data_IF_413180048228
#
_entry.id   IF_413180048228
#
_cell.length_a   1.000
_cell.length_b   1.000
_cell.length_c   1.000
_cell.angle_alpha   90.00
_cell.angle_beta   90.00
_cell.angle_gamma   90.00
#
_symmetry.space_group_name_H-M   'P 1'
#
loop_
_entity.id
_entity.type
_entity.pdbx_description
1 polymer ?
#
# COMPACT_ATOMS: atom_id res chain seq x y z
N UNK A 1 -7.24 4.90 -9.97
CA UNK A 1 -6.80 3.89 -8.84
C UNK A 1 -5.36 2.92 -8.60
N UNK A 2 -4.48 2.80 -7.72
CA UNK A 2 -3.09 2.52 -8.04
C UNK A 2 -3.52 1.38 -7.14
N UNK A 3 -2.34 0.34 -7.51
CA UNK A 3 -2.59 -0.98 -6.54
C UNK A 3 -1.00 -0.76 -6.17
N UNK A 4 0.04 -0.70 -4.94
CA UNK A 4 1.34 -0.52 -4.75
C UNK A 4 1.61 -1.63 -3.51
N UNK A 5 2.63 -2.39 -4.06
CA UNK A 5 2.72 -3.21 -3.66
C UNK A 5 4.47 -2.98 -3.09
N UNK A 6 4.74 -3.13 -1.56
CA UNK A 6 6.04 -2.73 -1.13
C UNK A 6 6.10 -3.71 0.03
N UNK A 7 7.65 -3.71 0.53
CA UNK A 7 7.80 -4.67 1.24
C UNK A 7 8.56 -3.73 2.69
N UNK A 8 7.66 -4.01 3.97
CA UNK A 8 7.70 -3.06 4.75
C UNK A 8 7.92 -3.85 6.48
N UNK A 9 9.22 -3.77 6.85
CA UNK A 9 9.76 -4.72 8.03
C UNK A 9 9.25 -6.03 7.90
N UNK A 10 9.87 -6.72 7.14
CA UNK A 10 9.51 -8.33 6.71
C UNK A 10 8.75 -8.09 5.92
N UNK A 11 7.63 -7.69 6.12
CA UNK A 11 6.02 -8.17 5.32
C UNK A 11 5.77 -7.71 4.18
N UNK A 12 4.88 -8.20 3.09
CA UNK A 12 4.25 -7.79 2.08
C UNK A 12 3.23 -7.06 2.33
N UNK A 13 3.11 -5.68 2.02
CA UNK A 13 1.95 -4.62 2.04
C UNK A 13 1.39 -4.34 0.47
N UNK A 14 -0.19 -4.58 0.56
CA UNK A 14 -0.44 -4.23 -0.63
C UNK A 14 -1.75 -3.17 -0.67
N UNK A 15 -1.45 -2.24 -1.43
CA UNK A 15 -2.64 -0.99 -0.82
C UNK A 15 -2.69 -0.50 -1.93
N UNK A 16 -3.97 -0.02 -1.75
CA UNK A 16 -4.47 0.98 -2.90
C UNK A 16 -4.83 2.86 -2.78
N UNK A 17 -4.39 3.59 -3.65
CA UNK A 17 -4.05 4.55 -3.50
C UNK A 17 -4.68 5.79 -5.07
N UNK A 18 -5.41 6.82 -4.80
CA UNK A 18 -6.06 7.62 -5.84
C UNK A 18 -4.40 8.00 -6.71
N UNK A 19 -3.49 8.46 -5.92
CA UNK A 19 -2.08 8.71 -6.94
C UNK A 19 -1.00 8.73 -6.35
N UNK A 20 -0.13 8.17 -7.21
CA UNK A 20 1.24 7.79 -7.26
C UNK A 20 2.27 8.75 -7.58
N UNK A 21 3.54 8.99 -7.47
CA UNK A 21 4.29 9.74 -8.08
C UNK A 21 5.99 9.59 -7.77
N UNK A 22 6.00 9.54 -9.04
CA UNK A 22 7.99 9.39 -8.40
C UNK A 22 8.83 10.99 -8.60
N UNK A 23 7.88 11.89 -9.33
CA UNK A 23 8.56 13.28 -9.65
C UNK A 23 8.33 14.56 -8.19
N UNK A 24 8.39 13.58 -7.12
CA UNK A 24 7.84 14.65 -5.89
C UNK A 24 9.20 15.12 -5.36
N UNK A 25 9.27 15.43 -4.13
CA UNK A 25 10.31 16.40 -3.66
C UNK A 25 11.19 15.41 -3.06
N UNK A 26 11.31 14.66 -2.83
CA UNK A 26 12.51 13.40 -2.16
C UNK A 26 12.52 12.63 -3.07
N UNK A 27 14.14 12.69 -3.90
CA UNK A 27 14.35 11.95 -4.58
C UNK A 27 14.36 10.65 -4.47
N UNK A 28 14.35 9.60 -5.05
CA UNK A 28 14.65 8.39 -4.73
C UNK A 28 13.65 7.75 -3.74
N UNK A 29 12.42 8.23 -3.74
CA UNK A 29 10.89 7.73 -3.33
C UNK A 29 9.74 7.65 -4.41
N UNK A 30 8.98 6.72 -3.90
CA UNK A 30 7.54 6.82 -4.77
C UNK A 30 6.56 7.35 -3.46
N UNK A 31 5.86 8.38 -3.51
CA UNK A 31 4.64 8.92 -3.46
C UNK A 31 3.92 8.81 -3.97
N UNK A 32 2.71 8.11 -2.43
CA UNK A 32 1.64 7.87 -2.41
C UNK A 32 0.62 8.83 -1.95
N UNK A 33 -0.76 9.18 -2.58
CA UNK A 33 -1.34 9.65 -1.87
C UNK A 33 -3.07 9.12 -1.95
N UNK A 34 -3.21 10.05 -0.90
CA UNK A 34 -4.85 9.31 -0.90
C UNK A 34 -4.92 7.85 -1.02
N UNK A 35 -4.98 7.36 0.16
CA UNK A 35 -4.62 5.93 0.55
C UNK A 35 -6.05 5.41 0.72
N UNK A 36 -6.61 4.70 -0.08
CA UNK A 36 -8.27 4.20 -0.25
C UNK A 36 -8.30 2.60 0.78
N UNK A 37 -9.03 2.69 1.68
CA UNK A 37 -9.52 1.49 2.39
C UNK A 37 -10.63 1.12 1.85
N UNK A 38 -11.01 -0.43 2.00
CA UNK A 38 -12.06 -0.86 1.72
C UNK A 38 -12.88 -0.23 2.65
N UNK A 39 -14.37 0.72 2.21
CA UNK A 39 -15.12 0.86 2.93
C UNK A 39 -16.43 0.25 2.94
N UNK A 40 -16.54 -0.66 2.15
CA UNK A 40 -17.91 -1.36 2.21
C UNK A 40 -18.26 -2.05 3.36
N UNK A 41 -19.12 -2.00 3.19
CA UNK A 41 -19.73 -2.64 4.44
C UNK A 41 -19.80 -4.25 4.39
N UNK A 42 -18.48 -4.72 4.33
CA UNK A 42 -18.54 -6.12 4.51
C UNK A 42 -18.81 -6.93 5.73
N UNK A 43 -19.45 -7.75 5.68
CA UNK A 43 -20.12 -8.50 7.14
C UNK A 43 -18.42 -9.02 7.57
N UNK A 44 -17.26 -9.14 7.22
CA UNK A 44 -16.46 -10.09 7.30
C UNK A 44 -15.39 -9.23 7.19
N UNK A 45 -15.04 -8.85 8.72
CA UNK A 45 -13.72 -7.86 9.61
C UNK A 45 -12.33 -8.74 8.52
N UNK A 46 -11.32 -8.06 8.04
CA UNK A 46 -10.55 -8.71 7.70
C UNK A 46 -9.16 -7.50 8.28
N UNK A 47 -8.92 -8.61 9.47
CA UNK A 47 -7.30 -8.05 10.34
C UNK A 47 -6.41 -7.38 9.58
N UNK A 48 -5.73 -7.76 8.11
CA UNK A 48 -5.11 -6.88 7.58
C UNK A 48 -5.07 -5.60 7.09
N UNK A 49 -7.02 -5.43 7.03
CA UNK A 49 -7.54 -3.92 6.31
C UNK A 49 -7.66 -3.38 7.64
N UNK A 50 -8.05 -4.01 8.47
CA UNK A 50 -7.94 -2.87 9.71
C UNK A 50 -6.40 -2.75 10.70
N UNK A 51 -5.41 -3.36 10.11
CA UNK A 51 -4.06 -2.84 10.62
C UNK A 51 -3.84 -2.10 9.99
N UNK A 52 -3.86 -1.95 8.40
CA UNK A 52 -3.67 -0.82 7.84
C UNK A 52 -4.57 0.43 7.60
N UNK A 53 -5.41 0.38 8.25
CA UNK A 53 -6.28 1.96 8.43
C UNK A 53 -5.71 2.18 9.89
N UNK A 54 -5.18 1.62 10.85
CA UNK A 54 -4.46 2.22 11.84
C UNK A 54 -3.37 2.63 11.47
N UNK A 55 -2.42 1.74 10.82
CA UNK A 55 -0.87 2.03 10.34
C UNK A 55 -1.01 3.51 9.57
N UNK A 56 -1.67 3.21 8.86
CA UNK A 56 -2.03 4.71 7.99
C UNK A 56 -3.22 6.13 8.35
N UNK A 57 -3.80 5.63 9.30
CA UNK A 57 -4.42 6.52 9.85
C UNK A 57 -3.93 7.95 9.78
N UNK A 58 -4.42 9.15 9.39
CA UNK A 58 -4.28 10.29 9.34
C UNK A 58 -2.75 10.66 8.50
N UNK A 59 -2.71 9.85 7.36
CA UNK A 59 -1.32 9.89 7.04
C UNK A 59 -2.27 10.25 5.39
N UNK A 60 -1.80 11.34 5.14
CA UNK A 60 -1.85 12.35 3.61
C UNK A 60 -1.13 11.73 2.73
N UNK A 61 0.04 10.97 2.85
CA UNK A 61 0.93 11.23 1.75
C UNK A 61 2.32 10.05 2.33
N UNK A 62 2.56 9.28 1.92
CA UNK A 62 3.15 8.45 2.43
C UNK A 62 4.82 8.46 1.12
N UNK A 63 6.24 8.70 2.04
CA UNK A 63 7.43 7.79 0.75
C UNK A 63 7.53 7.06 1.20
N UNK A 64 7.66 5.91 -0.30
CA UNK A 64 8.41 4.62 -0.02
C UNK A 64 9.71 4.81 -1.10
N UNK A 65 10.49 3.90 -0.22
CA UNK A 65 11.91 4.08 -0.97
C UNK A 65 11.47 3.09 -2.26
N UNK A 66 11.94 3.59 -3.14
CA UNK A 66 11.95 2.95 -4.70
C UNK A 66 12.45 1.52 -4.55
N UNK A 67 13.46 1.15 -4.12
CA UNK A 67 13.79 -0.12 -4.03
C UNK A 67 12.84 -1.20 -3.11
N UNK A 68 12.18 -0.60 -2.40
CA UNK A 68 11.31 -1.22 -1.70
C UNK A 68 9.73 -2.40 -2.51
N UNK A 69 9.74 -0.95 -3.16
CA UNK A 69 8.21 -0.98 -3.67
C UNK A 69 8.54 -2.41 -5.32
N UNK A 70 7.67 -3.30 -4.91
CA UNK A 70 7.64 -4.81 -5.47
C UNK A 70 7.04 -4.50 -7.02
N UNK A 71 6.13 -3.55 -6.91
CA UNK A 71 4.72 -2.99 -8.32
C UNK A 71 3.86 -2.25 -8.08
N UNK A 72 3.88 -1.81 -8.91
CA UNK A 72 2.50 -0.39 -9.12
C UNK A 72 1.92 -0.89 -10.16
N UNK A 73 0.31 -0.93 -10.41
CA UNK A 73 -0.26 -1.21 -11.32
C UNK A 73 -1.50 -0.65 -11.26
N UNK A 74 -1.71 0.24 -12.06
CA UNK A 74 -2.90 1.02 -12.27
C UNK A 74 -4.53 0.29 -12.73
N UNK A 75 -5.25 0.24 -12.40
CA UNK A 75 -6.18 -0.57 -11.60
C UNK A 75 -7.53 0.18 -12.01
N UNK A 76 -8.14 -0.80 -12.50
CA UNK A 76 -10.05 -0.17 -12.22
C UNK A 76 -10.26 0.19 -11.25
N UNK A 77 -10.48 -1.00 -10.40
CA UNK A 77 -11.17 -1.07 -8.95
C UNK A 77 -10.35 -0.89 -7.84
N UNK A 78 -10.77 -0.55 -7.08
CA UNK A 78 -10.02 -0.95 -5.79
C UNK A 78 -10.21 -2.45 -5.03
N UNK A 79 -9.05 -2.71 -4.84
CA UNK A 79 -8.91 -4.22 -4.08
C UNK A 79 -8.62 -4.27 -2.45
N UNK A 80 -8.89 -5.05 -2.04
CA UNK A 80 -8.87 -5.33 -0.83
C UNK A 80 -7.00 -5.50 -0.41
N UNK A 81 -7.11 -4.16 0.80
CA UNK A 81 -5.14 -4.17 1.24
C UNK A 81 -5.35 -5.36 1.92
N UNK A 82 -3.76 -5.93 1.82
CA UNK A 82 -2.96 -7.12 2.34
C UNK A 82 -1.87 -6.76 3.23
N UNK A 83 -1.77 -7.29 4.19
CA UNK A 83 -0.59 -7.52 4.54
C UNK A 83 -0.35 -9.38 5.00
N UNK A 84 1.09 -9.57 4.15
CA UNK A 84 1.17 -10.82 4.05
C UNK A 84 2.77 -10.76 4.93
N UNK A 85 3.36 -12.18 5.15
CA UNK A 85 4.43 -12.61 5.59
C UNK A 85 5.56 -12.33 4.35
N UNK A 86 6.77 -11.92 4.80
CA UNK A 86 7.57 -12.36 3.20
C UNK A 86 8.16 -13.32 3.39
N UNK A 87 8.40 -13.79 2.13
CA UNK A 87 8.94 -15.44 2.60
C UNK A 87 10.37 -15.20 2.18
N UNK A 88 10.55 -14.89 2.81
CA UNK A 88 12.06 -14.43 2.91
C UNK A 88 12.80 -15.31 2.32
N UNK A 89 13.88 -16.09 2.91
CA UNK A 89 14.35 -17.09 2.27
C UNK A 89 13.78 -18.04 1.67
N UNK A 90 13.07 -18.20 1.31
CA UNK A 90 12.48 -18.86 0.03
C UNK A 90 12.79 -18.48 -0.98
N UNK A 91 13.35 -18.03 -1.15
CA UNK A 91 14.27 -17.78 -2.41
C UNK A 91 15.21 -18.42 -3.19
#
# INVERSE_FOLDING_TARGET
IYRVVFVNQGKVYEIYARHVSQNGSLFGFVEVEELIFDARKSVVVDPAVERLQIEFAGVKKTYLPMHYVLRIDEVDKQGIGKITAAEGGNV
#
